data_IF_637690249675
#
_entry.id   IF_637690249675
#
_cell.length_a   1.000
_cell.length_b   1.000
_cell.length_c   1.000
_cell.angle_alpha   90.00
_cell.angle_beta   90.00
_cell.angle_gamma   90.00
#
_symmetry.space_group_name_H-M   'P 1'
#
loop_
_entity.id
_entity.type
_entity.pdbx_description
1 polymer ?
#
# COMPACT_ATOMS: atom_id res chain seq x y z
N UNK A 1 10.91 8.72 4.74
CA UNK A 1 10.58 8.50 6.12
C UNK A 1 12.40 8.34 6.46
N UNK A 2 12.23 8.49 7.68
CA UNK A 2 13.55 8.68 8.91
C UNK A 2 13.61 7.42 9.55
N UNK A 3 14.87 7.02 10.00
CA UNK A 3 14.73 5.44 11.03
C UNK A 3 14.40 6.31 12.39
N UNK A 4 13.42 5.53 13.17
CA UNK A 4 12.99 5.82 14.12
C UNK A 4 13.97 5.36 15.92
N UNK A 5 14.83 4.19 15.53
CA UNK A 5 15.74 4.18 15.99
C UNK A 5 16.86 3.85 15.78
N UNK A 6 18.09 4.05 16.36
CA UNK A 6 19.24 3.07 15.95
C UNK A 6 20.52 3.12 17.42
N UNK A 7 21.47 2.31 16.74
CA UNK A 7 22.58 1.75 18.00
C UNK A 7 23.84 2.50 18.25
N UNK A 8 24.13 2.97 19.59
CA UNK A 8 25.85 3.59 19.75
C UNK A 8 26.09 2.59 21.02
N UNK A 9 27.50 3.00 21.30
CA UNK A 9 27.93 2.25 22.16
C UNK A 9 27.24 3.35 23.64
N UNK A 10 27.36 2.20 24.61
CA UNK A 10 26.77 2.49 25.98
C UNK A 10 27.41 3.76 26.61
N UNK A 11 26.60 5.01 27.14
CA UNK A 11 27.17 5.60 27.58
C UNK A 11 27.42 7.19 26.13
N UNK A 12 26.56 6.88 25.30
CA UNK A 12 26.99 7.90 24.13
C UNK A 12 25.89 8.40 23.68
N UNK A 13 25.76 9.19 23.21
CA UNK A 13 24.23 10.13 22.67
C UNK A 13 24.30 10.12 21.27
N UNK A 14 23.19 8.84 20.68
CA UNK A 14 22.99 8.53 19.26
C UNK A 14 22.35 10.14 18.84
N UNK A 15 23.47 10.67 17.28
CA UNK A 15 22.72 11.60 16.86
C UNK A 15 22.65 11.56 15.34
N UNK A 16 21.85 11.79 14.71
CA UNK A 16 21.39 11.76 13.44
C UNK A 16 20.77 13.04 12.96
N UNK A 17 21.23 13.09 11.58
CA UNK A 17 21.14 14.42 10.91
C UNK A 17 19.75 13.59 10.51
N UNK A 18 18.53 14.59 10.47
CA UNK A 18 17.27 14.55 9.78
C UNK A 18 17.00 15.41 9.27
N UNK A 19 16.44 15.17 7.59
CA UNK A 19 15.84 15.99 6.46
C UNK A 19 15.26 16.83 7.16
N UNK A 20 15.56 18.16 7.14
CA UNK A 20 15.02 19.55 7.15
C UNK A 20 14.42 20.24 6.23
N UNK A 21 12.49 20.09 6.29
CA UNK A 21 12.12 21.24 4.65
C UNK A 21 10.78 21.00 4.63
N UNK A 22 10.29 21.17 3.91
CA UNK A 22 8.80 21.24 3.55
C UNK A 22 8.57 19.77 3.49
N UNK A 23 7.77 19.05 4.01
CA UNK A 23 7.48 17.85 4.27
C UNK A 23 6.31 17.66 2.39
N UNK A 24 6.53 16.96 1.99
CA UNK A 24 6.16 16.37 0.38
C UNK A 24 5.12 15.12 1.13
N UNK A 25 4.15 14.88 0.66
CA UNK A 25 3.37 13.76 0.81
C UNK A 25 3.29 13.15 -0.43
N UNK A 26 3.80 11.84 -0.42
CA UNK A 26 4.02 10.93 -1.12
C UNK A 26 2.49 9.48 -0.74
N UNK A 27 2.03 9.50 -1.53
CA UNK A 27 1.20 8.39 -1.63
C UNK A 27 1.13 7.52 -2.29
N UNK A 28 1.61 6.01 -1.69
CA UNK A 28 1.39 4.32 -2.07
C UNK A 28 0.37 4.13 -2.45
N UNK A 29 -0.51 3.46 -3.35
CA UNK A 29 -1.42 2.61 -3.93
C UNK A 29 -1.09 1.66 -4.40
N UNK A 30 -1.69 0.39 -4.20
CA UNK A 30 -1.97 -0.88 -4.76
C UNK A 30 -2.62 -1.88 -4.24
N UNK A 31 -3.31 -2.91 -5.14
CA UNK A 31 -4.28 -4.47 -4.27
C UNK A 31 -3.19 -5.28 -3.98
N UNK A 32 -3.37 -6.36 -2.91
CA UNK A 32 -2.93 -7.69 -2.53
C UNK A 32 -3.57 -7.91 -2.94
N UNK A 33 -3.25 -9.52 -3.93
CA UNK A 33 -3.50 -10.74 -3.84
C UNK A 33 -2.42 -12.27 -3.22
N UNK A 34 -3.44 -13.14 -3.05
CA UNK A 34 -2.06 -13.98 -2.19
C UNK A 34 -0.94 -14.46 -2.83
N UNK A 35 -1.08 -14.16 -4.34
CA UNK A 35 0.18 -14.60 -5.27
C UNK A 35 1.01 -13.41 -5.18
N UNK A 36 0.95 -11.61 -4.92
CA UNK A 36 1.47 -10.82 -4.85
C UNK A 36 0.61 -9.22 -4.54
N UNK A 37 1.97 -8.41 -4.78
CA UNK A 37 1.03 -7.06 -4.84
C UNK A 37 1.07 -6.98 -6.49
N UNK A 38 -0.57 -6.49 -7.03
CA UNK A 38 -0.56 -5.65 -8.15
C UNK A 38 -0.78 -4.05 -8.00
N UNK A 39 -0.73 -3.72 -9.63
CA UNK A 39 -1.29 -2.17 -9.93
C UNK A 39 -0.45 -1.16 -8.12
N UNK A 40 0.41 -1.71 -8.39
CA UNK A 40 1.26 -0.46 -7.48
C UNK A 40 1.34 0.84 -8.46
N UNK A 41 1.37 2.06 -7.12
CA UNK A 41 1.30 3.03 -8.04
C UNK A 41 1.42 4.36 -6.65
N UNK A 42 2.42 5.11 -7.28
CA UNK A 42 2.85 6.46 -6.43
C UNK A 42 2.30 7.68 -6.97
N UNK A 43 1.86 8.34 -6.08
CA UNK A 43 1.50 9.66 -6.39
C UNK A 43 2.02 10.38 -5.80
N UNK A 44 2.76 12.16 -5.83
CA UNK A 44 3.15 12.90 -5.55
C UNK A 44 2.38 13.96 -4.71
N UNK A 45 1.27 13.27 -4.09
CA UNK A 45 0.10 14.32 -3.48
C UNK A 45 -0.42 13.28 -2.73
N UNK A 46 -1.22 13.71 -2.30
CA UNK A 46 -2.62 13.05 -1.29
C UNK A 46 -3.39 12.34 -2.39
N UNK A 47 -3.89 11.13 -1.92
CA UNK A 47 -5.05 10.32 -2.63
C UNK A 47 -6.73 11.48 -2.67
N UNK A 48 -7.23 11.23 -3.59
CA UNK A 48 -8.25 12.46 -3.99
C UNK A 48 -9.65 11.14 -4.48
N UNK A 49 -10.55 10.92 -4.67
CA UNK A 49 -11.20 10.56 -5.19
C UNK A 49 -11.54 10.62 -6.90
N UNK A 50 -11.11 11.78 -7.12
CA UNK A 50 -10.65 11.63 -8.61
C UNK A 50 -9.55 10.64 -9.17
N UNK A 51 -8.50 10.84 -8.34
CA UNK A 51 -7.06 10.29 -8.41
C UNK A 51 -7.37 8.26 -8.27
N UNK A 52 -8.31 8.49 -7.21
CA UNK A 52 -8.50 7.11 -6.56
C UNK A 52 -9.22 6.09 -7.45
N UNK A 53 -10.16 7.18 -8.33
CA UNK A 53 -10.87 6.27 -9.68
C UNK A 53 -10.05 6.15 -10.80
N UNK A 54 -9.30 6.91 -11.18
CA UNK A 54 -7.84 6.59 -12.21
C UNK A 54 -7.58 5.92 -11.93
N UNK A 55 -6.94 5.37 -10.73
CA UNK A 55 -5.90 4.48 -10.56
C UNK A 55 -6.91 3.09 -10.81
N UNK A 56 -8.25 3.39 -9.98
CA UNK A 56 -9.04 1.95 -10.15
C UNK A 56 -8.76 1.80 -11.91
N UNK A 57 -9.52 2.62 -12.31
CA UNK A 57 -9.79 2.30 -13.94
C UNK A 57 -8.30 1.92 -14.75
N UNK A 58 -7.35 2.59 -14.66
CA UNK A 58 -5.98 2.69 -15.28
C UNK A 58 -5.08 1.31 -14.37
N UNK A 59 -5.43 1.21 -13.35
CA UNK A 59 -4.18 0.35 -12.72
C UNK A 59 -5.20 -0.73 -12.19
N UNK A 60 -6.14 -0.63 -11.42
CA UNK A 60 -6.61 -2.34 -10.51
C UNK A 60 -7.18 -3.02 -11.78
N UNK A 61 -8.80 -2.34 -12.20
CA UNK A 61 -9.65 -3.07 -13.64
C UNK A 61 -8.66 -3.62 -14.37
N UNK A 62 -7.46 -3.72 -15.35
CA UNK A 62 -6.53 -4.24 -15.97
C UNK A 62 -6.48 -5.65 -15.44
N UNK A 63 -6.01 -5.32 -14.24
CA UNK A 63 -5.92 -7.14 -13.01
C UNK A 63 -6.24 -7.70 -12.77
N UNK A 64 -7.64 -7.42 -12.84
CA UNK A 64 -8.96 -8.32 -11.99
C UNK A 64 -9.20 -9.23 -13.19
N UNK A 65 -10.21 -10.13 -12.96
CA UNK A 65 -10.30 -11.35 -13.20
C UNK A 65 -11.67 -11.59 -12.84
N UNK A 66 -12.69 -12.35 -14.07
CA UNK A 66 -13.59 -12.95 -13.62
C UNK A 66 -14.21 -13.54 -12.71
N UNK A 67 -15.02 -12.94 -11.65
CA UNK A 67 -15.31 -13.55 -10.36
C UNK A 67 -13.97 -12.63 -9.11
N UNK A 68 -13.68 -12.38 -9.62
CA UNK A 68 -12.80 -11.63 -8.32
C UNK A 68 -13.11 -10.59 -6.75
N UNK A 69 -13.14 -11.05 -6.06
CA UNK A 69 -13.68 -10.34 -4.60
C UNK A 69 -13.16 -9.17 -4.42
N UNK A 70 -13.14 -7.78 -4.79
CA UNK A 70 -11.80 -6.98 -4.67
C UNK A 70 -12.96 -6.14 -2.92
N UNK A 71 -11.60 -6.36 -2.11
CA UNK A 71 -11.81 -6.04 -0.33
C UNK A 71 -11.78 -4.52 -0.53
N UNK A 72 -12.28 -3.58 -0.22
CA UNK A 72 -11.80 -2.26 0.10
C UNK A 72 -12.29 -1.77 1.91
N UNK A 73 -10.80 -0.97 2.07
CA UNK A 73 -11.44 -0.31 3.29
C UNK A 73 -12.43 0.97 3.31
N UNK A 74 -13.51 1.34 4.29
CA UNK A 74 -14.63 2.08 4.24
C UNK A 74 -15.13 3.78 4.20
N UNK A 75 -13.17 4.04 3.74
CA UNK A 75 -13.06 5.58 3.16
C UNK A 75 -13.76 5.74 2.46
N UNK A 76 -13.70 7.35 2.37
CA UNK A 76 -15.50 8.07 1.51
C UNK A 76 -14.67 7.91 0.43
N UNK A 77 -13.46 8.18 -0.03
CA UNK A 77 -13.19 7.78 -1.44
C UNK A 77 -13.16 6.84 -2.28
N UNK A 78 -13.41 5.70 -1.17
CA UNK A 78 -13.48 4.25 -2.15
C UNK A 78 -14.73 4.19 -2.34
N UNK A 79 -15.72 5.08 -1.61
CA UNK A 79 -17.21 4.73 -2.19
C UNK A 79 -17.96 5.08 -3.18
N UNK A 80 -17.25 5.48 -4.38
CA UNK A 80 -17.67 6.38 -5.27
C UNK A 80 -18.86 5.26 -6.49
N UNK A 81 -19.75 6.00 -6.58
CA UNK A 81 -20.52 4.84 -7.88
C UNK A 81 -19.85 4.63 -8.51
N UNK A 82 -18.82 5.63 -9.35
CA UNK A 82 -17.93 5.30 -10.42
C UNK A 82 -16.87 3.65 -10.38
N UNK A 83 -16.29 3.81 -9.08
CA UNK A 83 -15.53 2.89 -8.97
C UNK A 83 -16.08 1.56 -8.29
N UNK A 84 -17.23 1.76 -7.88
CA UNK A 84 -18.34 0.54 -8.09
C UNK A 84 -18.95 -0.29 -9.25
N UNK A 85 -18.84 0.68 -10.02
CA UNK A 85 -19.04 0.45 -11.68
C UNK A 85 -18.44 -0.06 -12.58
N UNK A 86 -16.82 0.84 -12.40
CA UNK A 86 -15.67 -0.24 -13.24
C UNK A 86 -15.23 -1.07 -12.45
N UNK A 87 -15.36 -1.88 -11.32
CA UNK A 87 -15.06 -3.20 -10.87
C UNK A 87 -16.57 -4.39 -10.94
N UNK A 88 -17.49 -3.99 -10.98
CA UNK A 88 -18.53 -4.81 -11.70
C UNK A 88 -18.46 -5.00 -13.06
N UNK A 89 -18.32 -4.08 -13.91
CA UNK A 89 -17.96 -4.33 -15.27
C UNK A 89 -16.57 -5.00 -15.41
N UNK A 90 -16.29 -5.33 -14.66
CA UNK A 90 -14.83 -5.90 -15.06
C UNK A 90 -14.97 -7.61 -14.70
N UNK A 91 -16.58 -7.95 -14.19
CA UNK A 91 -16.69 -9.33 -13.68
C UNK A 91 -16.74 -9.10 -12.28
N UNK A 92 -16.02 -8.41 -11.64
CA UNK A 92 -15.52 -8.73 -9.94
C UNK A 92 -16.89 -7.80 -9.17
N UNK A 93 -16.69 -8.36 -8.13
CA UNK A 93 -17.81 -8.01 -6.76
C UNK A 93 -16.59 -7.04 -6.16
N UNK A 94 -17.45 -5.95 -5.54
CA UNK A 94 -16.76 -4.99 -4.56
C UNK A 94 -17.28 -5.51 -3.23
N UNK A 95 -16.75 -5.45 -2.30
CA UNK A 95 -17.31 -5.65 -0.38
C UNK A 95 -16.04 -4.39 0.24
N UNK A 96 -16.77 -4.02 1.12
CA UNK A 96 -16.33 -3.18 1.70
C UNK A 96 -16.11 -3.59 3.26
N UNK A 97 -14.96 -3.38 3.98
CA UNK A 97 -14.90 -3.37 5.49
C UNK A 97 -15.41 -3.12 6.27
N UNK A 98 -15.77 -3.64 7.53
CA UNK A 98 -16.62 -2.90 8.87
C UNK A 98 -15.43 -1.08 8.74
N UNK A 99 -16.12 0.03 9.07
CA UNK A 99 -15.66 0.78 9.83
C UNK A 99 -14.40 0.44 10.55
N UNK A 100 -13.16 0.99 10.72
CA UNK A 100 -11.86 0.86 11.85
C UNK A 100 -11.68 -0.28 11.69
N UNK A 101 -11.51 -1.45 11.28
CA UNK A 101 -11.40 -2.92 11.20
C UNK A 101 -9.69 -3.00 9.90
N UNK A 102 -8.85 -2.40 10.54
CA UNK A 102 -7.37 -2.32 9.40
C UNK A 102 -6.77 -4.06 9.51
N UNK A 103 -7.22 -4.56 10.71
CA UNK A 103 -7.07 -6.00 11.01
C UNK A 103 -7.56 -7.39 10.19
N UNK A 104 -8.85 -6.36 9.08
CA UNK A 104 -9.76 -7.23 8.26
C UNK A 104 -8.67 -7.26 7.17
N UNK A 105 -8.02 -6.11 6.62
CA UNK A 105 -7.28 -5.74 5.75
C UNK A 105 -6.12 -6.32 5.56
N UNK A 106 -5.73 -7.31 4.72
CA UNK A 106 -4.18 -8.06 4.97
C UNK A 106 -3.47 -7.01 3.88
N UNK A 107 -3.65 -5.86 3.33
CA UNK A 107 -2.74 -4.92 2.51
C UNK A 107 -2.50 -4.27 3.63
N UNK A 108 -2.25 -3.89 5.01
CA UNK A 108 -1.94 -3.13 5.74
C UNK A 108 -0.70 -4.16 6.56
N UNK A 109 -0.34 -4.92 6.53
CA UNK A 109 0.63 -5.99 6.76
C UNK A 109 1.51 -5.69 5.71
N UNK A 110 1.14 -5.94 4.60
CA UNK A 110 2.01 -5.36 3.68
C UNK A 110 2.82 -4.14 3.51
N UNK A 111 2.01 -3.05 3.74
CA UNK A 111 2.57 -1.65 3.49
C UNK A 111 3.20 -1.56 4.87
N UNK A 112 2.89 -2.07 6.21
CA UNK A 112 3.46 -2.43 7.57
C UNK A 112 5.44 -2.88 6.92
N UNK A 113 5.52 -3.80 6.00
CA UNK A 113 6.78 -4.72 5.65
C UNK A 113 7.25 -3.30 4.84
N UNK A 114 6.69 -2.68 3.97
CA UNK A 114 7.00 -1.82 2.98
C UNK A 114 7.77 -0.58 3.92
N UNK A 115 7.24 -0.39 4.57
CA UNK A 115 7.14 1.11 5.06
C UNK A 115 8.65 1.25 6.31
N UNK A 116 8.76 -0.51 6.45
CA UNK A 116 10.05 -0.50 7.42
C UNK A 116 11.66 -0.92 5.89
N UNK A 117 11.36 -1.68 5.16
CA UNK A 117 12.00 -1.43 4.82
C UNK A 117 12.67 -0.46 4.03
N UNK A 118 11.58 0.73 3.39
CA UNK A 118 11.78 2.17 3.29
C UNK A 118 12.94 2.83 4.29
N UNK A 119 11.98 2.93 5.26
CA UNK A 119 13.14 3.42 6.64
C UNK A 119 14.69 3.27 6.55
N UNK A 120 14.75 1.88 5.87
CA UNK A 120 16.27 1.17 6.09
C UNK A 120 17.13 1.65 4.93
N UNK A 121 16.35 2.05 3.79
CA UNK A 121 17.11 2.43 2.48
C UNK A 121 17.50 4.07 2.18
N UNK A 122 17.27 4.72 3.29
CA UNK A 122 17.18 6.17 3.46
C UNK A 122 17.03 7.06 2.43
N UNK A 123 16.01 6.92 1.71
CA UNK A 123 15.35 7.48 0.37
C UNK A 123 15.42 9.18 0.98
N UNK A 124 15.32 9.77 0.03
CA UNK A 124 15.38 11.24 0.19
C UNK A 124 14.93 12.04 -0.41
N UNK A 125 14.81 11.92 -2.08
CA UNK A 125 14.07 12.56 -2.57
C UNK A 125 12.89 11.38 -3.13
N UNK A 126 11.99 12.39 -3.89
CA UNK A 126 10.68 11.18 -4.43
C UNK A 126 10.55 10.21 -5.32
N UNK A 127 11.72 10.94 -6.51
CA UNK A 127 12.39 9.99 -7.18
C UNK A 127 12.84 8.39 -6.66
N UNK A 128 13.92 8.73 -5.51
CA UNK A 128 14.70 7.87 -5.12
C UNK A 128 13.55 6.63 -4.32
N UNK A 129 12.57 7.55 -3.54
CA UNK A 129 11.59 6.46 -2.98
C UNK A 129 11.04 5.70 -3.77
N UNK A 130 10.56 6.66 -4.84
CA UNK A 130 9.41 5.80 -5.88
C UNK A 130 10.22 4.07 -6.84
N UNK A 131 11.55 4.87 -6.98
CA UNK A 131 12.55 3.62 -7.34
C UNK A 131 12.47 2.45 -6.04
N UNK A 132 12.87 3.08 -4.89
CA UNK A 132 13.39 2.13 -3.58
C UNK A 132 11.57 1.12 -4.31
N UNK A 133 10.39 1.81 -3.72
CA UNK A 133 9.37 1.08 -3.52
C UNK A 133 9.16 -0.49 -4.89
N UNK A 134 9.51 0.17 -5.74
CA UNK A 134 9.78 -0.58 -6.85
C UNK A 134 10.47 -1.61 -6.76
N UNK A 135 11.67 -2.00 -6.48
CA UNK A 135 13.06 -2.59 -5.72
C UNK A 135 12.30 -3.19 -4.84
N UNK A 136 11.71 -2.59 -3.77
CA UNK A 136 11.05 -3.47 -2.34
C UNK A 136 9.88 -4.03 -2.79
N UNK A 137 9.18 -3.99 -3.62
CA UNK A 137 7.68 -4.92 -3.86
C UNK A 137 8.45 -6.12 -4.20
N UNK A 138 9.24 -6.03 -4.66
CA UNK A 138 10.12 -7.83 -5.36
C UNK A 138 10.55 -8.23 -3.92
N UNK A 139 10.29 -7.74 -2.78
CA UNK A 139 10.78 -8.61 -1.33
C UNK A 139 9.75 -8.94 -1.04
N UNK A 140 8.44 -8.73 -1.20
CA UNK A 140 6.96 -9.20 -0.70
C UNK A 140 7.18 -10.65 -1.79
N UNK A 141 7.32 -11.89 -1.00
CA UNK A 141 6.77 -13.15 -1.90
C UNK A 141 5.62 -13.39 -1.67
N UNK A 142 4.88 -14.07 -2.72
CA UNK A 142 3.74 -14.79 -2.82
C UNK A 142 3.50 -15.63 -1.37
N UNK A 143 4.25 -16.57 -0.80
CA UNK A 143 4.41 -17.09 0.37
C UNK A 143 3.81 -16.33 1.79
N UNK A 144 4.60 -15.15 1.81
CA UNK A 144 4.41 -14.01 2.61
C UNK A 144 2.85 -13.18 2.21
N UNK A 145 2.29 -13.19 1.30
CA UNK A 145 0.71 -12.25 0.63
C UNK A 145 -0.03 -13.80 0.56
N UNK A 146 0.20 -14.60 0.77
CA UNK A 146 -0.58 -15.60 1.48
C UNK A 146 -1.08 -16.10 2.96
N UNK A 147 0.05 -15.63 3.80
CA UNK A 147 0.05 -15.57 5.42
C UNK A 147 -0.38 -14.35 5.49
N UNK A 148 -0.62 -12.96 4.96
CA UNK A 148 -1.39 -11.89 5.24
C UNK A 148 -2.53 -11.85 5.24
N UNK A 149 -3.56 -12.68 4.29
CA UNK A 149 -4.82 -12.98 3.94
C UNK A 149 -4.79 -14.04 5.00
N UNK A 150 -3.79 -14.80 5.34
CA UNK A 150 -4.69 -15.83 6.52
C UNK A 150 -4.42 -15.19 7.91
N UNK A 151 -3.71 -14.27 8.49
CA UNK A 151 -3.70 -13.73 9.32
C UNK A 151 -4.74 -12.84 9.66
N UNK A 152 -5.10 -11.90 8.55
CA UNK A 152 -6.84 -10.93 8.27
C UNK A 152 -7.91 -11.98 8.58
N UNK A 153 -7.85 -13.55 8.52
CA UNK A 153 -8.97 -14.54 8.40
C UNK A 153 -9.37 -14.91 6.72
N UNK A 154 -8.67 -14.70 6.07
CA UNK A 154 -9.27 -15.40 4.67
C UNK A 154 -8.98 -16.67 4.66
N UNK A 155 -9.59 -17.09 4.25
CA UNK A 155 -9.29 -18.69 3.44
C UNK A 155 -8.29 -18.58 2.16
N UNK A 156 -7.13 -19.17 1.99
CA UNK A 156 -6.79 -19.10 0.96
C UNK A 156 -6.23 -20.19 0.37
#
# INVERSE_FOLDING_TARGET
MTRLHGRCAVGQRLVAKVPHGHWKTLTFVAGLRCDGVIAPCVLDRPINAISFLAWVIQGLVPTLRHGDIVVMDNLSSHKAAQVRRAIKAAGAKLIFLPPYSPDLNPIEQAFSKLKTLLRKENARTLDQTSACIGKLLDRITAKECANFFREAGYST
#
